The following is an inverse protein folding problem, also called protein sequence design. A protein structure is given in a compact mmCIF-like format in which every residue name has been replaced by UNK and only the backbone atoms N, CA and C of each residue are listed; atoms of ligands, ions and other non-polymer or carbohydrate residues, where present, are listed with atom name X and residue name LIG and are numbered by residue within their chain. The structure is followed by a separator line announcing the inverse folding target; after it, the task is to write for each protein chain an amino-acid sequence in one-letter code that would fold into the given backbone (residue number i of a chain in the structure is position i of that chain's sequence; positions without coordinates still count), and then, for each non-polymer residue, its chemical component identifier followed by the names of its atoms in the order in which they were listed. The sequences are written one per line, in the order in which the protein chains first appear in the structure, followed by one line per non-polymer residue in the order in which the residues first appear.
data_IF_091796048053
#
_entry.id   IF_091796048053
#
_cell.length_a   1.000
_cell.length_b   1.000
_cell.length_c   1.000
_cell.angle_alpha   90.00
_cell.angle_beta   90.00
_cell.angle_gamma   90.00
#
_symmetry.space_group_name_H-M   'P 1'
#
loop_
_entity.id
_entity.type
_entity.pdbx_description
1 polymer ?
#
# COMPACT_ATOMS: atom_id res chain seq x y z
N UNK A 1 -1.58 -20.85 -19.09
CA UNK A 1 -1.27 -19.58 -18.66
C UNK A 1 -1.95 -18.68 -19.65
N UNK A 2 -2.86 -18.05 -18.89
CA UNK A 2 -3.71 -17.01 -19.73
C UNK A 2 -3.28 -15.81 -19.71
N UNK A 3 -2.38 -15.61 -21.04
CA UNK A 3 -1.76 -14.17 -21.16
C UNK A 3 -3.17 -13.34 -21.20
N UNK A 4 -3.85 -12.82 -20.20
CA UNK A 4 -4.66 -11.54 -20.72
C UNK A 4 -3.97 -10.20 -19.74
N UNK A 5 -3.91 -9.93 -20.92
CA UNK A 5 -3.12 -8.57 -20.66
C UNK A 5 -4.77 -7.45 -20.20
N UNK A 6 -4.78 -7.37 -19.28
CA UNK A 6 -6.06 -6.70 -19.05
C UNK A 6 -5.90 -4.89 -19.31
N UNK A 7 -6.97 -5.09 -20.29
CA UNK A 7 -7.13 -3.78 -20.98
C UNK A 7 -7.71 -2.65 -20.58
N UNK A 8 -8.27 -2.79 -19.86
CA UNK A 8 -8.44 -1.40 -18.82
C UNK A 8 -8.01 -1.30 -17.38
N UNK A 9 -6.83 -1.75 -17.31
CA UNK A 9 -5.91 -1.34 -16.56
C UNK A 9 -4.96 0.87 -17.08
N UNK A 10 -5.21 0.92 -15.85
CA UNK A 10 -5.11 2.83 -16.15
C UNK A 10 -4.08 3.23 -15.22
N UNK A 11 -4.30 2.85 -13.95
CA UNK A 11 -3.53 3.06 -13.06
C UNK A 11 -2.92 1.92 -12.17
N UNK A 12 -1.89 2.07 -11.13
CA UNK A 12 -1.61 0.98 -10.47
C UNK A 12 -2.79 0.93 -9.54
N UNK A 13 -3.51 2.04 -8.56
CA UNK A 13 -4.52 1.42 -8.29
C UNK A 13 -5.43 0.54 -8.72
N UNK A 14 -5.86 0.08 -9.90
CA UNK A 14 -6.08 -0.52 -10.92
C UNK A 14 -5.69 -1.94 -11.00
N UNK A 15 -4.80 -2.18 -11.21
CA UNK A 15 -3.74 -3.01 -10.54
C UNK A 15 -4.22 -3.59 -9.57
N UNK A 16 -4.02 -3.40 -8.49
CA UNK A 16 -4.22 -3.48 -6.76
C UNK A 16 -5.52 -4.09 -7.07
N UNK A 17 -6.63 -3.38 -7.65
CA UNK A 17 -7.95 -3.38 -7.78
C UNK A 17 -8.26 -5.15 -8.11
N UNK A 18 -7.59 -5.06 -9.47
CA UNK A 18 -8.15 -6.52 -10.32
C UNK A 18 -7.36 -7.83 -9.62
N UNK A 19 -6.04 -7.48 -9.13
CA UNK A 19 -5.53 -8.43 -8.58
C UNK A 19 -5.90 -9.05 -7.48
N UNK A 20 -6.39 -7.94 -6.69
CA UNK A 20 -7.31 -8.60 -5.59
C UNK A 20 -8.74 -9.61 -5.66
N UNK A 21 -9.45 -9.13 -6.80
CA UNK A 21 -10.46 -9.87 -7.55
C UNK A 21 -9.83 -11.37 -7.62
N UNK A 22 -9.43 -11.25 -8.89
CA UNK A 22 -8.40 -12.61 -10.01
C UNK A 22 -7.54 -13.56 -8.33
N UNK A 23 -6.91 -12.78 -8.12
CA UNK A 23 -6.30 -14.33 -6.63
C UNK A 23 -6.82 -14.36 -5.76
N UNK A 24 -8.30 -13.78 -5.71
CA UNK A 24 -9.36 -13.86 -4.20
C UNK A 24 -8.31 -13.91 -3.10
N UNK A 25 -7.81 -12.01 -3.09
CA UNK A 25 -6.66 -11.35 -1.92
C UNK A 25 -6.02 -12.02 -1.76
N UNK A 26 -4.97 -12.89 -2.61
CA UNK A 26 -3.81 -13.60 -2.28
C UNK A 26 -2.39 -12.80 -2.23
N UNK A 27 -1.49 -13.29 -2.12
CA UNK A 27 -0.06 -12.54 -1.96
C UNK A 27 0.11 -11.58 -2.83
N UNK A 28 0.29 -9.86 -3.03
CA UNK A 28 0.70 -8.81 -3.50
C UNK A 28 1.93 -8.45 -3.58
N UNK A 29 2.53 -8.36 -1.87
CA UNK A 29 3.98 -8.07 -1.73
C UNK A 29 4.86 -8.97 -1.15
N UNK A 30 5.38 -9.50 -1.29
CA UNK A 30 6.48 -9.89 -0.63
C UNK A 30 7.49 -8.94 0.22
N UNK A 31 8.04 -9.73 1.39
CA UNK A 31 9.07 -8.68 1.91
C UNK A 31 9.90 -10.11 2.80
N UNK A 32 11.24 -9.65 2.78
CA UNK A 32 12.05 -10.35 3.26
C UNK A 32 12.41 -10.32 4.66
N UNK A 33 11.40 -11.27 5.42
CA UNK A 33 11.51 -11.18 6.89
C UNK A 33 12.83 -11.53 7.77
N UNK A 34 13.67 -12.76 7.04
CA UNK A 34 14.95 -13.60 7.27
C UNK A 34 15.48 -14.09 5.90
N UNK A 35 16.95 -14.29 5.95
CA UNK A 35 17.67 -14.52 4.63
C UNK A 35 16.75 -15.69 3.82
N UNK A 36 15.56 -16.49 4.19
CA UNK A 36 15.30 -17.26 3.47
C UNK A 36 13.70 -17.07 3.33
N UNK A 37 13.04 -16.40 4.13
CA UNK A 37 11.88 -16.36 4.57
C UNK A 37 11.23 -15.05 4.16
N UNK A 38 10.40 -14.99 3.11
CA UNK A 38 8.86 -13.92 2.62
C UNK A 38 8.23 -14.31 3.32
N UNK A 39 7.93 -12.88 4.24
CA UNK A 39 6.07 -12.67 4.71
C UNK A 39 5.64 -12.16 3.13
N UNK A 40 4.40 -12.60 2.96
CA UNK A 40 3.73 -11.97 1.72
C UNK A 40 2.37 -10.84 2.93
N UNK A 41 2.56 -9.96 1.96
CA UNK A 41 0.90 -8.82 2.49
C UNK A 41 -0.29 -9.38 1.52
N UNK A 42 -1.46 -9.40 1.87
CA UNK A 42 -2.42 -9.51 0.81
C UNK A 42 -2.90 -8.42 -0.06
N UNK A 43 -3.35 -8.64 -0.94
CA UNK A 43 -4.15 -6.84 -1.98
C UNK A 43 -4.60 -5.87 -1.56
N UNK A 44 -5.58 -6.44 -0.60
CA UNK A 44 -6.68 -5.99 0.87
C UNK A 44 -5.54 -5.40 1.27
N UNK A 45 -4.37 -5.58 1.69
CA UNK A 45 -3.93 -4.74 2.88
C UNK A 45 -2.57 -3.83 2.25
N UNK A 46 -2.29 -4.39 0.95
CA UNK A 46 -1.82 -3.06 0.01
C UNK A 46 -2.62 -2.32 -0.08
N UNK A 47 -3.60 -2.42 -0.68
CA UNK A 47 -4.36 -1.15 -0.75
C UNK A 47 -4.78 0.07 0.57
N UNK A 48 -5.38 -0.94 1.64
CA UNK A 48 -5.55 -0.37 3.10
C UNK A 48 -4.69 0.87 2.82
N UNK A 49 -3.33 -0.11 3.02
CA UNK A 49 -1.97 0.84 3.72
C UNK A 49 -1.88 2.31 2.51
N UNK A 50 -1.56 1.67 1.07
CA UNK A 50 -1.66 2.52 -0.06
C UNK A 50 -2.93 4.29 0.54
N UNK A 51 -4.37 3.80 0.86
CA UNK A 51 -5.45 4.22 1.32
C UNK A 51 -4.98 5.61 2.09
N UNK A 52 -3.96 5.26 3.34
CA UNK A 52 -4.16 5.34 4.69
C UNK A 52 -3.08 6.23 4.22
N UNK A 53 -1.79 5.78 3.51
CA UNK A 53 -0.96 6.69 3.22
C UNK A 53 -1.06 8.13 2.04
N UNK A 54 -1.80 7.70 1.03
CA UNK A 54 -2.68 8.72 0.00
C UNK A 54 -3.37 9.39 1.02
N UNK A 55 -4.64 9.46 2.07
CA UNK A 55 -5.18 10.08 2.33
C UNK A 55 -4.58 10.94 3.31
N UNK A 56 -3.74 10.47 4.17
CA UNK A 56 -2.32 11.43 5.03
C UNK A 56 -1.43 12.30 4.19
N UNK A 57 -1.38 12.40 2.94
CA UNK A 57 -0.08 12.95 1.93
C UNK A 57 -1.48 14.04 1.38
N UNK A 58 -2.64 13.70 1.11
CA UNK A 58 -3.56 14.36 0.76
C UNK A 58 -3.85 15.74 1.83
N UNK A 59 -4.42 15.32 2.94
CA UNK A 59 -4.76 16.27 4.24
C UNK A 59 -3.94 16.78 5.05
N UNK A 60 -3.05 16.46 5.28
CA UNK A 60 -2.19 16.66 6.59
C UNK A 60 -0.86 16.91 5.27
N UNK A 61 -0.59 16.45 4.46
CA UNK A 61 1.40 17.20 4.10
C UNK A 61 0.71 18.13 2.84
N UNK A 62 -1.09 18.06 2.70
CA UNK A 62 -1.62 19.24 1.60
C UNK A 62 -0.91 18.74 -0.14
N UNK A 63 -0.98 18.05 -0.08
CA UNK A 63 -0.16 17.54 -1.62
C UNK A 63 -1.77 17.34 -2.76
N UNK A 64 -1.33 18.05 -3.89
CA UNK A 64 -2.15 18.14 -4.73
C UNK A 64 -2.11 16.70 -5.81
N UNK A 65 -3.25 16.04 -5.61
CA UNK A 65 -3.04 14.70 -6.50
C UNK A 65 -2.58 15.12 -7.97
N UNK A 66 -1.86 14.20 -8.35
CA UNK A 66 -1.61 14.83 -10.00
C UNK A 66 -0.85 15.71 -9.78
N UNK A 67 -0.58 16.45 -9.20
CA UNK A 67 0.79 17.45 -9.56
C UNK A 67 1.55 17.86 -8.42
N UNK A 68 1.75 17.09 -7.58
CA UNK A 68 2.61 17.12 -6.75
C UNK A 68 3.46 15.98 -6.98
N UNK A 69 5.19 16.31 -6.76
CA UNK A 69 5.46 15.32 -6.99
C UNK A 69 6.61 15.26 -5.63
N UNK A 70 6.67 13.73 -4.91
CA UNK A 70 6.57 13.33 -3.55
C UNK A 70 8.12 12.61 -4.03
N UNK A 71 9.40 12.76 -3.00
CA UNK A 71 10.27 11.97 -3.02
C UNK A 71 10.39 10.75 -1.23
N UNK A 72 10.37 10.02 -1.74
CA UNK A 72 10.43 8.76 -0.61
C UNK A 72 11.57 8.66 -0.36
N UNK A 73 12.08 8.74 0.70
CA UNK A 73 13.48 8.38 1.14
C UNK A 73 13.44 7.01 2.71
N UNK A 74 13.56 5.83 2.14
CA UNK A 74 13.64 4.95 3.61
C UNK A 74 14.84 4.64 4.09
N UNK A 75 15.25 4.67 4.73
CA UNK A 75 16.31 4.25 5.84
C UNK A 75 15.50 2.76 6.54
N UNK A 76 16.79 1.73 5.79
CA UNK A 76 16.44 0.49 6.68
C UNK A 76 16.60 0.46 7.75
N UNK A 77 16.24 0.98 9.13
CA UNK A 77 16.04 1.59 10.47
C UNK A 77 14.88 1.99 10.95
N UNK A 78 13.51 1.23 10.21
CA UNK A 78 12.03 1.30 10.34
C UNK A 78 11.72 0.98 11.44
N UNK A 79 12.55 1.16 13.01
CA UNK A 79 11.64 1.41 14.39
C UNK A 79 11.05 2.33 14.53
N UNK A 80 10.93 3.68 13.87
CA UNK A 80 9.91 5.05 14.27
C UNK A 80 8.91 4.93 13.18
N UNK A 81 8.90 4.60 12.26
CA UNK A 81 7.52 4.43 10.55
C UNK A 81 6.77 3.47 11.21
N UNK A 82 7.06 2.39 11.78
CA UNK A 82 6.36 1.54 12.23
C UNK A 82 5.60 2.00 13.43
N UNK A 83 5.68 2.82 14.65
CA UNK A 83 5.08 3.46 15.47
C UNK A 83 4.00 4.11 14.95
N UNK A 84 4.71 5.29 14.41
CA UNK A 84 3.98 6.41 13.39
C UNK A 84 2.90 5.88 12.66
N UNK A 85 3.04 4.79 11.97
CA UNK A 85 1.74 3.95 11.28
C UNK A 85 0.50 3.38 11.72
N UNK A 86 1.15 2.58 13.16
CA UNK A 86 0.60 2.10 14.54
C UNK A 86 -0.44 3.39 14.82
N UNK A 87 -0.03 4.49 14.81
CA UNK A 87 -0.79 5.64 15.55
C UNK A 87 -1.41 5.73 14.82
N UNK A 88 -1.46 6.36 13.55
CA UNK A 88 -2.00 6.59 12.11
C UNK A 88 -3.63 5.23 12.39
N UNK A 89 -3.32 4.25 12.24
CA UNK A 89 -4.38 3.29 12.55
C UNK A 89 -5.04 3.21 13.78
N UNK A 90 -3.96 3.71 14.94
CA UNK A 90 -5.24 3.61 16.16
C UNK A 90 -6.24 4.96 16.51
N UNK A 91 -5.80 5.88 15.35
CA UNK A 91 -6.45 7.46 15.45
C UNK A 91 -7.90 7.07 14.71
N UNK A 92 -7.47 6.26 13.50
CA UNK A 92 -8.67 5.90 12.63
C UNK A 92 -9.66 5.10 13.40
N UNK A 93 -9.36 4.15 14.22
CA UNK A 93 -10.67 2.94 14.88
C UNK A 93 -10.88 3.36 16.09
N UNK A 94 -10.27 5.32 16.63
CA UNK A 94 -10.99 5.42 17.70
C UNK A 94 -11.87 6.61 17.49
N UNK A 95 -12.55 6.52 16.25
CA UNK A 95 -13.62 7.71 15.11
C UNK A 95 -14.74 7.00 14.97
N UNK A 96 -15.30 5.25 15.42
CA UNK A 96 -16.25 5.06 14.90
C UNK A 96 -17.23 4.70 16.48
#
# INVERSE_FOLDING_TARGET
MPTSIFVDVHTLDDVLYEGSIVLNNGPCVGYLQSSNTIKWLSYSKAIERSLCIGSYLWTTARLTPMQSNVAILSSVLAIDNVERIKSCQNELLRND
#
